data_IF_144342246649
#
_entry.id   IF_144342246649
#
_cell.length_a   1.000
_cell.length_b   1.000
_cell.length_c   1.000
_cell.angle_alpha   90.00
_cell.angle_beta   90.00
_cell.angle_gamma   90.00
#
_symmetry.space_group_name_H-M   'P 1'
#
loop_
_entity.id
_entity.type
_entity.pdbx_description
1 polymer ?
#
# COMPACT_ATOMS: atom_id res chain seq x y z
N UNK A 1 -14.73 -39.27 13.75
CA UNK A 1 -13.67 -37.60 14.34
C UNK A 1 -13.55 -36.89 13.22
N UNK A 2 -14.08 -36.06 12.98
CA UNK A 2 -13.78 -35.37 11.34
C UNK A 2 -12.67 -34.28 11.76
N UNK A 3 -11.22 -34.31 11.61
CA UNK A 3 -10.35 -33.79 11.83
C UNK A 3 -10.87 -32.39 10.71
N UNK A 4 -10.96 -31.78 11.38
CA UNK A 4 -11.12 -30.02 11.48
C UNK A 4 -9.94 -29.28 10.85
N UNK A 5 -10.26 -29.48 9.78
CA UNK A 5 -8.55 -28.71 8.62
C UNK A 5 -9.07 -26.77 9.73
N UNK A 6 -8.03 -26.39 10.66
CA UNK A 6 -8.12 -25.37 11.09
C UNK A 6 -8.03 -24.49 10.34
N UNK A 7 -7.29 -24.37 9.10
CA UNK A 7 -7.03 -22.80 8.23
C UNK A 7 -7.81 -23.13 7.36
N UNK A 8 -9.14 -23.84 6.89
CA UNK A 8 -10.28 -23.84 6.01
C UNK A 8 -11.25 -22.81 6.85
N UNK A 9 -11.84 -22.50 8.55
CA UNK A 9 -12.52 -22.55 9.05
C UNK A 9 -12.73 -21.02 9.47
N UNK A 10 -11.25 -20.20 9.36
CA UNK A 10 -11.19 -19.24 9.75
C UNK A 10 -10.15 -17.82 9.54
N UNK A 11 -10.23 -16.80 8.63
CA UNK A 11 -9.17 -15.94 7.84
C UNK A 11 -7.96 -15.77 9.21
N UNK A 12 -8.62 -15.37 10.23
CA UNK A 12 -7.85 -14.86 11.46
C UNK A 12 -7.27 -16.32 12.03
N UNK A 13 -7.33 -17.59 11.50
CA UNK A 13 -6.36 -18.71 11.29
C UNK A 13 -5.07 -19.10 10.87
N UNK A 14 -5.16 -18.66 9.42
CA UNK A 14 -4.64 -18.72 8.50
C UNK A 14 -3.41 -18.05 8.60
N UNK A 15 -3.80 -16.91 9.17
CA UNK A 15 -2.34 -15.69 9.45
C UNK A 15 -2.14 -15.84 10.81
N UNK A 16 -2.42 -16.52 11.53
CA UNK A 16 -1.95 -16.98 13.22
C UNK A 16 -1.04 -18.50 13.03
N UNK A 17 -1.82 -18.97 12.00
CA UNK A 17 -1.15 -20.75 12.19
C UNK A 17 -0.22 -20.58 11.01
N UNK A 18 1.16 -21.06 11.38
CA UNK A 18 1.86 -21.77 9.95
C UNK A 18 1.73 -22.92 9.68
N UNK A 19 1.60 -23.10 7.95
CA UNK A 19 1.69 -24.56 7.23
C UNK A 19 2.31 -24.95 7.03
N UNK A 20 3.49 -25.63 6.45
CA UNK A 20 4.65 -25.60 5.86
C UNK A 20 4.31 -26.61 4.58
N UNK A 21 5.18 -26.19 3.67
CA UNK A 21 4.68 -27.02 2.18
C UNK A 21 3.62 -26.58 1.50
N UNK A 22 3.57 -25.47 0.93
CA UNK A 22 2.85 -24.22 0.66
C UNK A 22 3.56 -23.30 -0.20
N UNK A 23 4.10 -23.65 -1.62
CA UNK A 23 4.70 -22.07 -1.77
C UNK A 23 4.29 -21.59 -2.89
N UNK A 24 4.92 -20.05 -2.86
CA UNK A 24 3.86 -18.87 -3.34
C UNK A 24 4.39 -18.00 -2.83
N UNK A 25 4.25 -16.84 -3.33
CA UNK A 25 4.25 -15.24 -2.78
C UNK A 25 3.13 -14.46 -3.61
N UNK A 26 1.93 -14.27 -2.85
CA UNK A 26 1.18 -13.56 -2.45
C UNK A 26 1.45 -11.98 -3.16
N UNK A 27 2.31 -11.58 -2.23
CA UNK A 27 2.66 -10.47 -1.93
C UNK A 27 3.35 -9.67 -3.32
N UNK A 28 4.19 -11.05 -3.99
CA UNK A 28 4.73 -10.42 -5.28
C UNK A 28 3.63 -10.45 -6.65
N UNK A 29 2.89 -11.43 -6.62
CA UNK A 29 1.34 -11.30 -7.27
C UNK A 29 0.70 -9.86 -7.42
N UNK A 30 0.38 -9.12 -6.34
CA UNK A 30 -0.36 -7.97 -6.02
C UNK A 30 0.46 -7.26 -6.28
N UNK A 31 1.99 -7.00 -6.09
CA UNK A 31 3.10 -6.38 -6.32
C UNK A 31 2.82 -5.73 -7.94
N UNK A 32 3.15 -6.95 -8.63
CA UNK A 32 2.82 -7.24 -10.17
C UNK A 32 1.65 -6.53 -10.71
N UNK A 33 0.47 -7.10 -10.28
CA UNK A 33 -0.88 -6.29 -10.36
C UNK A 33 -1.17 -4.52 -10.27
N UNK A 34 -0.56 -4.22 -8.95
CA UNK A 34 0.05 -2.62 -8.70
C UNK A 34 0.60 -1.95 -10.05
N UNK A 35 1.89 -2.93 -10.48
CA UNK A 35 2.33 -2.45 -11.39
C UNK A 35 1.82 -2.57 -13.37
N UNK A 36 1.30 -3.48 -13.07
CA UNK A 36 0.02 -3.56 -14.74
C UNK A 36 -0.93 -1.96 -14.53
N UNK A 37 -1.03 -1.99 -13.24
CA UNK A 37 -1.54 -0.65 -13.16
C UNK A 37 -1.52 0.54 -12.66
N UNK A 38 -0.19 0.58 -12.74
CA UNK A 38 0.66 1.83 -12.57
C UNK A 38 1.04 1.95 -14.35
N UNK A 39 1.58 1.22 -14.70
CA UNK A 39 1.89 1.47 -16.55
C UNK A 39 0.53 1.93 -16.81
N UNK A 40 -0.68 1.26 -16.42
CA UNK A 40 -1.95 1.68 -17.76
C UNK A 40 -2.35 3.11 -16.79
N UNK A 41 -2.15 3.56 -15.51
CA UNK A 41 -2.70 4.49 -14.86
C UNK A 41 -1.35 5.49 -15.48
N UNK A 42 -0.41 5.61 -15.73
CA UNK A 42 0.37 6.18 -17.06
C UNK A 42 0.01 6.47 -18.47
N UNK A 43 -0.32 5.64 -18.71
CA UNK A 43 -1.13 5.81 -20.29
C UNK A 43 -2.36 6.64 -20.57
N UNK A 44 -3.63 6.58 -19.56
CA UNK A 44 -4.56 6.92 -19.17
C UNK A 44 -4.30 8.68 -18.63
N UNK A 45 -2.92 8.99 -17.84
CA UNK A 45 -2.74 9.96 -17.53
C UNK A 45 -2.18 10.98 -18.74
N UNK A 46 -1.13 10.44 -19.65
CA UNK A 46 -1.19 10.78 -21.02
C UNK A 46 -1.81 11.59 -21.76
N UNK A 47 -3.21 10.56 -22.06
CA UNK A 47 -4.16 11.02 -22.85
C UNK A 47 -5.40 11.70 -22.15
N UNK A 48 -5.47 11.86 -21.07
CA UNK A 48 -6.26 12.52 -20.33
C UNK A 48 -5.47 14.40 -20.45
N UNK A 49 -4.76 14.47 -19.07
CA UNK A 49 -4.23 15.89 -18.86
C UNK A 49 -2.81 16.16 -18.11
N UNK A 50 -1.90 14.99 -18.28
CA UNK A 50 -0.87 14.52 -17.86
C UNK A 50 -0.70 13.80 -16.26
N UNK A 51 -2.05 13.81 -15.46
CA UNK A 51 -2.39 13.63 -13.88
C UNK A 51 -3.36 13.04 -14.12
N UNK A 52 -4.33 12.89 -14.32
CA UNK A 52 -5.79 12.39 -14.34
C UNK A 52 -5.77 10.83 -14.39
N UNK A 53 -5.99 9.80 -13.39
CA UNK A 53 -5.88 8.55 -13.50
C UNK A 53 -7.05 8.14 -12.54
N UNK A 54 -8.18 7.29 -13.38
CA UNK A 54 -8.98 6.38 -12.86
C UNK A 54 -8.39 5.05 -11.58
N UNK A 55 -6.86 4.57 -12.51
CA UNK A 55 -6.28 3.06 -11.95
C UNK A 55 -5.60 3.65 -10.40
N UNK A 56 -5.53 4.50 -10.22
CA UNK A 56 -5.49 4.89 -8.47
C UNK A 56 -6.26 4.42 -7.70
N UNK A 57 -7.46 4.62 -7.85
CA UNK A 57 -8.72 4.06 -7.19
C UNK A 57 -8.25 2.53 -6.85
N UNK A 58 -7.73 2.16 -7.57
CA UNK A 58 -7.56 0.35 -8.13
C UNK A 58 -6.27 -0.19 -7.17
N UNK A 59 -5.33 0.78 -7.58
CA UNK A 59 -4.02 0.66 -7.33
C UNK A 59 -3.35 0.68 -5.85
N UNK A 60 -3.73 1.54 -5.61
CA UNK A 60 -3.40 1.97 -3.54
C UNK A 60 -4.08 0.73 -2.85
N UNK A 61 -5.05 0.32 -3.33
CA UNK A 61 -5.85 -1.04 -2.70
C UNK A 61 -4.91 -1.89 -2.74
N UNK A 62 -4.42 -2.21 -3.59
CA UNK A 62 -3.80 -3.56 -4.35
C UNK A 62 -2.32 -3.12 -3.66
N UNK A 63 -2.15 -1.81 -3.71
CA UNK A 63 -0.43 -1.92 -3.15
C UNK A 63 -0.31 -2.72 -1.55
N UNK A 64 -1.52 -1.85 -0.68
CA UNK A 64 -2.12 -2.49 0.48
C UNK A 64 -1.92 -4.07 0.76
N UNK A 65 -2.19 -4.85 -0.03
CA UNK A 65 -2.65 -5.97 -0.29
C UNK A 65 -1.11 -6.71 -0.56
N UNK A 66 -0.65 -6.02 -1.16
CA UNK A 66 0.80 -6.46 -1.61
C UNK A 66 1.48 -6.09 0.17
N UNK A 67 1.79 -5.45 0.37
CA UNK A 67 2.45 -5.21 1.72
C UNK A 67 1.34 -5.84 3.04
N UNK A 68 0.41 -5.79 3.08
CA UNK A 68 -0.27 -7.14 4.16
C UNK A 68 0.38 -8.20 3.73
N UNK A 69 0.29 -8.97 2.63
CA UNK A 69 1.25 -10.37 2.39
C UNK A 69 2.18 -10.50 2.58
N UNK A 70 3.43 -8.97 2.71
CA UNK A 70 4.62 -8.99 2.45
C UNK A 70 5.22 -9.03 3.98
N UNK A 71 4.06 -8.53 4.98
CA UNK A 71 4.39 -8.55 6.19
C UNK A 71 3.72 -10.25 7.07
N UNK A 72 3.16 -10.73 6.32
CA UNK A 72 2.61 -12.77 6.64
C UNK A 72 3.47 -13.04 6.32
N UNK A 73 4.11 -13.00 5.06
CA UNK A 73 5.76 -13.76 4.39
C UNK A 73 6.66 -13.44 5.20
N UNK A 74 7.07 -12.29 5.75
CA UNK A 74 8.27 -11.68 6.34
C UNK A 74 8.26 -12.04 7.64
N UNK A 75 6.87 -12.22 8.79
CA UNK A 75 6.72 -12.88 9.96
C UNK A 75 6.42 -14.56 10.04
N UNK A 76 5.71 -15.20 8.56
CA UNK A 76 5.88 -16.55 8.76
C UNK A 76 6.54 -17.04 8.75
N UNK A 77 8.35 -16.73 8.51
CA UNK A 77 9.29 -17.40 7.97
C UNK A 77 9.40 -17.83 6.57
N UNK A 78 8.92 -17.70 6.12
CA UNK A 78 8.79 -18.16 4.96
C UNK A 78 10.02 -18.00 3.56
N UNK A 79 11.01 -16.96 3.98
CA UNK A 79 12.09 -16.81 3.11
C UNK A 79 13.10 -17.65 4.19
N UNK A 80 13.98 -17.66 4.06
CA UNK A 80 15.91 -18.56 4.16
C UNK A 80 15.46 -17.76 5.47
N UNK A 81 16.07 -16.70 5.94
CA UNK A 81 16.54 -15.56 6.44
C UNK A 81 15.40 -15.24 7.39
N UNK A 82 14.10 -15.35 7.31
CA UNK A 82 13.08 -14.47 8.43
C UNK A 82 12.76 -15.64 9.51
N UNK A 83 12.72 -14.88 10.49
CA UNK A 83 12.21 -15.70 11.73
C UNK A 83 10.85 -15.56 11.84
N UNK A 84 10.03 -17.04 12.31
CA UNK A 84 8.49 -16.42 13.09
C UNK A 84 8.70 -15.95 13.99
N UNK A 85 7.65 -14.99 13.86
CA UNK A 85 6.99 -14.19 14.73
C UNK A 85 5.67 -14.29 15.42
N UNK A 86 5.13 -15.00 16.02
CA UNK A 86 4.25 -15.38 16.07
C UNK A 86 3.27 -14.25 16.94
N UNK A 87 4.15 -12.94 17.26
CA UNK A 87 3.11 -11.98 18.10
C UNK A 87 2.80 -11.53 16.75
N UNK A 88 3.74 -10.79 15.98
CA UNK A 88 3.20 -9.75 14.47
C UNK A 88 2.42 -10.58 14.03
N UNK A 89 2.22 -11.57 13.41
CA UNK A 89 0.90 -12.58 13.02
C UNK A 89 -0.95 -12.19 13.89
N UNK A 90 -0.04 -12.48 15.12
CA UNK A 90 -1.93 -12.68 15.68
C UNK A 90 -1.74 -11.00 15.51
N UNK A 91 -1.37 -9.77 16.17
CA UNK A 91 -1.93 -8.63 15.38
C UNK A 91 -2.47 -8.14 14.36
N UNK A 92 -0.79 -8.60 12.65
CA UNK A 92 -1.76 -8.84 11.68
C UNK A 92 -3.56 -9.92 11.42
N UNK A 93 -3.56 -10.54 12.03
CA UNK A 93 -4.67 -11.19 12.04
C UNK A 93 -5.75 -10.59 12.55
N UNK A 94 -5.72 -9.64 13.65
CA UNK A 94 -6.45 -8.56 14.60
C UNK A 94 -6.81 -7.38 13.95
N UNK A 95 -5.81 -6.90 13.52
CA UNK A 95 -5.77 -5.68 12.65
C UNK A 95 -6.75 -5.35 11.41
N UNK A 96 -7.36 -4.26 11.46
CA UNK A 96 -7.72 -3.75 9.92
C UNK A 96 -6.71 -2.99 9.52
N UNK A 97 -5.74 -2.61 10.14
CA UNK A 97 -4.76 -1.49 9.71
C UNK A 97 -3.29 -1.79 9.48
N UNK A 98 -2.87 -2.28 9.08
CA UNK A 98 -1.20 -2.65 8.80
C UNK A 98 -0.65 -1.39 9.19
N UNK A 99 -0.56 -0.28 8.75
CA UNK A 99 0.49 0.58 9.65
C UNK A 99 0.42 0.81 11.39
N UNK A 100 -0.22 0.32 11.76
CA UNK A 100 -0.54 0.47 13.04
C UNK A 100 -0.24 -1.00 13.67
N UNK A 101 -0.25 -1.92 12.96
CA UNK A 101 1.15 -3.32 13.40
C UNK A 101 2.51 -2.95 13.19
N UNK A 102 3.02 -2.21 12.07
CA UNK A 102 4.20 -1.38 11.50
C UNK A 102 4.43 -0.85 12.75
N UNK A 103 3.42 -0.01 13.43
CA UNK A 103 4.34 1.23 14.06
C UNK A 103 4.42 0.57 15.38
N UNK A 104 3.37 -0.37 15.81
CA UNK A 104 3.73 -1.24 17.33
C UNK A 104 4.87 -2.41 16.98
N UNK A 105 5.02 -3.18 16.07
CA UNK A 105 5.55 -4.55 16.05
C UNK A 105 7.13 -4.10 15.11
N UNK A 106 7.46 -3.25 14.77
CA UNK A 106 8.74 -2.31 14.47
C UNK A 106 8.83 -0.88 15.08
N UNK A 107 9.15 -1.35 16.25
CA UNK A 107 9.77 0.42 16.39
C UNK A 107 10.89 1.47 16.50
N UNK A 108 11.95 0.44 15.73
CA UNK A 108 13.05 1.28 14.82
C UNK A 108 12.57 1.41 13.49
N UNK A 109 11.14 1.28 12.78
CA UNK A 109 10.89 1.99 11.89
C UNK A 109 11.04 3.27 11.57
N UNK A 110 11.86 3.76 10.36
CA UNK A 110 11.65 5.51 10.43
C UNK A 110 10.64 6.52 10.76
N UNK A 111 10.49 7.75 11.37
CA UNK A 111 9.22 8.32 12.03
C UNK A 111 8.75 9.16 10.53
N UNK A 112 10.18 9.56 9.67
CA UNK A 112 9.60 9.60 8.65
C UNK A 112 9.18 9.33 7.66
N UNK A 113 8.85 7.96 7.17
CA UNK A 113 8.43 7.44 6.56
C UNK A 113 7.28 6.67 7.22
N UNK A 114 6.83 6.41 8.64
CA UNK A 114 5.74 6.67 8.99
C UNK A 114 4.62 7.13 8.97
N UNK A 115 5.10 8.29 9.15
CA UNK A 115 4.51 9.63 8.85
C UNK A 115 3.69 9.63 7.27
N UNK A 116 4.95 9.15 6.49
CA UNK A 116 3.74 9.03 4.80
C UNK A 116 3.27 8.28 4.95
N UNK A 117 3.38 6.81 5.28
CA UNK A 117 2.19 5.95 5.33
C UNK A 117 1.52 6.14 6.52
N UNK A 118 1.25 6.96 7.06
CA UNK A 118 -0.15 7.34 7.75
C UNK A 118 -1.03 7.98 6.65
N UNK A 119 -0.37 9.34 6.77
CA UNK A 119 -0.78 9.68 5.08
C UNK A 119 -1.62 8.72 3.85
N UNK A 120 -0.65 8.36 3.76
CA UNK A 120 -1.36 7.16 2.51
C UNK A 120 -2.48 5.95 2.92
N UNK A 121 -2.52 5.43 4.45
CA UNK A 121 -3.59 4.80 4.98
C UNK A 121 -5.09 5.28 4.99
N UNK A 122 -4.75 6.62 4.96
CA UNK A 122 -5.79 7.58 4.39
C UNK A 122 -6.34 7.85 3.49
N UNK A 123 -5.45 7.84 2.47
CA UNK A 123 -5.94 7.79 0.64
C UNK A 123 -6.38 6.42 1.23
N UNK A 124 -6.05 5.45 1.20
CA UNK A 124 -6.97 4.33 0.75
C UNK A 124 -8.18 4.09 2.10
N UNK A 125 -8.35 4.57 2.94
CA UNK A 125 -9.48 4.78 3.61
C UNK A 125 -10.41 5.73 3.09
N UNK A 126 -10.50 6.55 2.57
CA UNK A 126 -11.26 7.22 1.54
C UNK A 126 -11.66 7.20 0.07
N UNK A 127 -10.60 5.85 -0.15
CA UNK A 127 -11.16 5.37 -1.56
C UNK A 127 -11.82 4.36 -1.18
N UNK A 128 -11.63 3.27 -0.14
CA UNK A 128 -12.71 2.08 0.30
C UNK A 128 -13.67 2.47 1.01
N UNK A 129 -13.51 3.39 1.70
CA UNK A 129 -14.83 3.73 2.53
C UNK A 129 -14.93 5.13 2.41
N UNK A 130 -15.29 5.88 1.47
CA UNK A 130 -15.21 7.13 1.35
C UNK A 130 -16.15 7.69 2.59
N UNK A 131 -16.13 8.82 3.64
CA UNK A 131 -17.20 9.18 5.02
C UNK A 131 -17.07 10.50 4.71
N UNK A 132 -16.25 10.94 3.60
CA UNK A 132 -16.39 12.59 3.43
C UNK A 132 -18.20 13.65 2.97
N UNK A 133 -17.97 14.25 3.95
CA UNK A 133 -19.30 14.96 3.98
C UNK A 133 -18.93 16.36 3.58
N UNK A 134 -19.58 17.31 2.94
CA UNK A 134 -18.51 18.33 2.75
C UNK A 134 -18.89 19.48 3.85
N UNK A 135 -18.37 19.86 4.63
CA UNK A 135 -18.75 21.00 5.27
C UNK A 135 -18.05 22.51 4.96
N UNK A 136 -19.13 23.50 5.70
CA UNK A 136 -18.93 24.41 5.23
C UNK A 136 -18.04 25.20 5.16
N UNK A 137 -16.83 25.06 5.98
CA UNK A 137 -15.31 25.28 6.22
C UNK A 137 -14.24 24.66 4.55
N UNK A 138 -14.91 23.53 4.38
CA UNK A 138 -13.60 22.74 3.51
C UNK A 138 -13.63 23.53 2.15
N UNK A 139 -12.48 24.62 2.32
CA UNK A 139 -12.15 24.89 0.78
C UNK A 139 -11.78 24.31 0.02
N UNK A 140 -12.59 23.87 -1.66
CA UNK A 140 -11.94 22.66 -2.30
C UNK A 140 -12.16 21.12 -2.04
N UNK A 141 -12.96 21.09 -0.82
CA UNK A 141 -13.73 19.54 -0.89
C UNK A 141 -12.69 18.44 -0.30
N UNK A 142 -11.36 19.25 0.19
CA UNK A 142 -10.19 18.12 0.47
C UNK A 142 -10.51 18.21 1.95
N UNK A 143 -10.71 16.60 2.61
CA UNK A 143 -10.60 16.82 4.43
C UNK A 143 -8.68 17.30 4.52
N UNK A 144 -8.87 17.65 6.32
CA UNK A 144 -7.94 18.71 6.44
C UNK A 144 -6.92 17.79 6.52
N UNK A 145 -6.81 16.58 6.96
CA UNK A 145 -5.93 15.40 7.13
C UNK A 145 -4.79 15.50 5.86
N UNK A 146 -5.83 15.23 4.76
CA UNK A 146 -5.46 15.26 3.53
C UNK A 146 -4.92 16.58 2.78
N UNK A 147 -4.36 17.49 2.94
CA UNK A 147 -4.75 18.84 2.46
C UNK A 147 -2.84 19.31 1.96
N UNK A 148 -1.95 18.27 3.12
CA UNK A 148 -0.60 18.27 2.75
C UNK A 148 -0.70 17.55 1.09
N UNK A 149 -1.09 16.43 1.16
CA UNK A 149 -1.15 16.03 0.10
C UNK A 149 -1.41 17.05 -1.47
N UNK A 150 -2.80 17.76 -0.78
CA UNK A 150 -2.95 18.46 -2.19
C UNK A 150 -1.70 20.02 -2.19
N UNK A 151 -0.83 20.41 -1.18
CA UNK A 151 -0.21 21.21 -1.19
C UNK A 151 0.90 20.45 -2.31
N UNK A 152 1.13 19.72 -1.61
CA UNK A 152 2.26 18.92 -2.61
C UNK A 152 1.78 18.65 -3.91
N UNK A 153 1.03 18.92 -4.37
CA UNK A 153 0.77 18.95 -5.95
C UNK A 153 0.53 17.37 -6.19
N UNK A 154 -0.32 16.54 -5.87
CA UNK A 154 -0.72 15.29 -5.50
C UNK A 154 -1.43 14.66 -5.82
N UNK A 155 -2.46 15.84 -5.21
CA UNK A 155 -4.32 15.61 -5.90
C UNK A 155 -4.78 15.97 -7.33
N UNK A 156 -5.32 15.43 -7.71
CA UNK A 156 -5.74 15.77 -8.98
C UNK A 156 -6.86 17.35 -8.47
N UNK A 157 -6.38 18.26 -9.45
CA UNK A 157 -7.08 19.59 -9.47
C UNK A 157 -7.21 20.17 -11.16
N UNK A 158 -8.40 20.85 -11.24
CA UNK A 158 -8.78 21.83 -12.18
C UNK A 158 -8.40 22.87 -12.04
N UNK A 159 -7.62 23.47 -10.78
CA UNK A 159 -8.30 24.82 -10.88
C UNK A 159 -9.06 25.78 -10.54
N UNK A 160 -10.19 24.94 -10.73
CA UNK A 160 -11.77 25.33 -10.31
C UNK A 160 -12.29 24.13 -8.86
N UNK A 161 -11.48 24.23 -7.82
CA UNK A 161 -11.87 22.87 -7.26
C UNK A 161 -12.99 23.25 -6.20
N UNK A 162 -13.93 24.25 -6.55
CA UNK A 162 -15.32 23.98 -6.06
C UNK A 162 -16.35 23.30 -6.13
N UNK A 163 -16.03 22.33 -7.61
CA UNK A 163 -17.02 21.68 -7.75
C UNK A 163 -16.91 20.53 -8.26
N UNK A 164 -15.53 19.84 -7.41
CA UNK A 164 -14.72 18.43 -7.47
C UNK A 164 -15.31 17.78 -6.77
N UNK A 165 -15.84 16.25 -6.99
CA UNK A 165 -16.14 15.36 -6.12
C UNK A 165 -14.94 14.78 -5.63
N UNK A 166 -14.91 14.75 -4.33
CA UNK A 166 -14.05 14.47 -3.35
C UNK A 166 -13.08 13.16 -4.18
N UNK A 167 -13.79 11.90 -4.45
CA UNK A 167 -13.23 10.83 -5.41
C UNK A 167 -12.42 11.01 -6.75
N UNK A 168 -12.78 12.25 -6.94
CA UNK A 168 -12.12 12.48 -8.45
C UNK A 168 -10.66 13.13 -7.95
N UNK A 169 -10.47 13.72 -6.85
CA UNK A 169 -9.60 14.36 -6.54
C UNK A 169 -8.13 13.33 -6.42
N UNK A 170 -8.68 12.04 -6.04
CA UNK A 170 -7.95 11.01 -5.49
C UNK A 170 -7.09 10.48 -7.04
N UNK A 171 -7.95 10.48 -7.90
CA UNK A 171 -8.02 9.91 -9.27
C UNK A 171 -6.67 10.76 -9.81
N UNK A 172 -5.21 11.02 -9.36
CA UNK A 172 -4.24 10.93 -9.64
C UNK A 172 -2.99 9.92 -9.76
N UNK A 173 -2.05 10.19 -11.35
CA UNK A 173 -1.08 9.64 -11.04
C UNK A 173 0.15 9.80 -10.42
N UNK A 174 0.29 11.31 -10.40
CA UNK A 174 0.95 11.57 -9.35
C UNK A 174 1.19 11.20 -7.75
N UNK A 175 -0.13 10.55 -7.44
CA UNK A 175 -0.85 10.22 -5.90
C UNK A 175 -0.41 9.14 -6.08
N UNK A 176 -0.21 8.30 -6.92
CA UNK A 176 -0.19 7.17 -7.10
C UNK A 176 1.12 6.59 -7.19
N UNK A 177 1.72 7.29 -7.98
CA UNK A 177 3.30 7.50 -8.23
C UNK A 177 4.19 7.36 -6.55
N UNK A 178 3.53 8.16 -5.74
CA UNK A 178 3.80 8.94 -4.57
C UNK A 178 3.96 7.57 -3.74
N UNK A 179 2.51 7.03 -3.56
CA UNK A 179 2.06 5.76 -3.12
C UNK A 179 2.78 4.65 -3.19
N UNK A 180 3.48 4.42 -4.38
CA UNK A 180 4.24 3.71 -4.97
C UNK A 180 5.62 3.60 -4.10
N UNK A 181 6.44 4.79 -4.47
CA UNK A 181 7.59 5.24 -3.79
C UNK A 181 7.59 4.70 -1.92
N UNK A 182 6.17 5.50 -1.39
CA UNK A 182 5.82 4.67 0.20
C UNK A 182 6.05 3.45 0.13
N UNK A 183 5.28 2.84 -0.32
CA UNK A 183 5.47 1.37 0.21
C UNK A 183 6.90 0.78 -0.64
N UNK A 184 7.43 1.07 -1.19
CA UNK A 184 8.84 0.19 -1.91
C UNK A 184 9.53 0.46 -0.73
N UNK A 185 9.62 2.17 -0.67
CA UNK A 185 10.79 2.51 0.64
C UNK A 185 10.74 1.45 2.03
N UNK A 186 9.07 1.36 2.48
CA UNK A 186 8.53 0.46 3.37
C UNK A 186 9.11 -0.77 3.14
N UNK A 187 8.74 -1.58 2.41
CA UNK A 187 9.13 -2.87 2.02
C UNK A 187 10.63 -2.72 2.13
N UNK A 188 11.92 -1.86 1.47
CA UNK A 188 12.89 -1.95 1.27
C UNK A 188 13.60 -1.83 3.36
N UNK A 189 12.60 -1.05 3.78
CA UNK A 189 13.06 -0.96 5.63
C UNK A 189 12.89 -2.42 5.97
N UNK A 190 11.63 -2.65 6.23
CA UNK A 190 11.19 -3.89 6.29
C UNK A 190 12.24 -5.21 5.99
N UNK A 191 12.59 -5.68 5.10
CA UNK A 191 13.52 -6.14 4.45
C UNK A 191 14.85 -6.34 4.99
N UNK A 192 15.30 -4.74 5.20
CA UNK A 192 16.23 -4.62 5.89
C UNK A 192 16.66 -5.04 7.89
N UNK A 193 14.56 -4.50 8.19
CA UNK A 193 14.52 -5.31 9.47
C UNK A 193 14.88 -6.96 10.00
N UNK A 194 14.97 -7.47 8.91
CA UNK A 194 14.69 -8.99 8.96
C UNK A 194 16.18 -9.48 8.68
N UNK A 195 17.11 -8.70 8.26
CA UNK A 195 18.03 -8.88 7.83
C UNK A 195 18.39 -10.07 6.60
N UNK A 196 17.62 -9.84 5.66
CA UNK A 196 17.45 -9.84 4.21
C UNK A 196 18.88 -9.67 3.57
N UNK A 197 19.56 -10.85 2.58
CA UNK A 197 20.75 -10.76 1.44
C UNK A 197 19.99 -9.46 0.61
N UNK A 198 21.02 -8.55 0.48
CA UNK A 198 21.22 -7.58 -0.92
C UNK A 198 20.76 -8.48 -2.02
N UNK A 199 20.82 -9.13 -2.84
CA UNK A 199 20.66 -9.74 -3.76
C UNK A 199 19.03 -10.05 -3.84
N UNK A 200 18.43 -10.53 -2.67
CA UNK A 200 17.11 -10.92 -2.28
C UNK A 200 16.15 -9.59 -2.34
N UNK A 201 16.83 -9.07 -1.40
CA UNK A 201 16.65 -7.60 -1.40
C UNK A 201 16.02 -7.12 -2.92
N UNK A 202 17.39 -6.58 -3.13
CA UNK A 202 16.94 -6.35 -4.78
C UNK A 202 15.96 -6.96 -5.85
N UNK A 203 15.97 -8.19 -5.58
CA UNK A 203 14.85 -8.89 -6.27
C UNK A 203 13.41 -8.85 -5.86
N UNK A 204 13.38 -8.34 -4.15
CA UNK A 204 11.66 -8.50 -4.51
C UNK A 204 11.50 -6.80 -4.50
N UNK A 205 12.43 -5.75 -4.41
CA UNK A 205 12.13 -4.13 -4.54
C UNK A 205 11.85 -4.08 -6.01
N UNK A 206 12.69 -4.87 -7.27
CA UNK A 206 12.10 -4.96 -8.37
C UNK A 206 10.71 -4.73 -8.62
N UNK A 207 10.21 -5.93 -7.55
CA UNK A 207 8.29 -5.64 -8.31
C UNK A 207 7.77 -4.42 -7.81
N UNK A 208 8.39 -3.72 -6.50
CA UNK A 208 8.08 -2.35 -6.45
C UNK A 208 8.44 -1.71 -6.88
N UNK A 209 9.52 -1.45 -7.74
CA UNK A 209 9.90 -0.20 -8.84
C UNK A 209 8.92 -0.05 -9.62
N UNK A 210 8.75 1.62 -9.97
CA UNK A 210 8.22 1.95 -11.11
C UNK A 210 8.99 2.18 -12.17
N UNK A 211 9.06 1.98 -13.31
CA UNK A 211 9.66 2.68 -14.37
C UNK A 211 9.84 3.61 -14.36
N UNK A 212 10.57 4.41 -14.07
CA UNK A 212 11.50 5.90 -14.40
C UNK A 212 11.18 6.28 -15.89
N UNK A 213 11.09 5.33 -16.73
CA UNK A 213 11.16 6.14 -18.55
C UNK A 213 9.76 6.15 -18.60
N UNK A 214 8.58 5.15 -17.78
CA UNK A 214 7.15 5.95 -18.42
C UNK A 214 7.16 7.34 -17.61
N UNK A 215 7.52 7.45 -16.90
CA UNK A 215 7.15 8.66 -15.50
C UNK A 215 7.97 10.07 -16.39
N UNK A 216 9.19 9.57 -17.23
CA UNK A 216 9.51 10.91 -18.29
C UNK A 216 8.49 11.57 -19.21
N UNK A 217 8.23 10.33 -19.70
CA UNK A 217 7.22 10.45 -20.75
C UNK A 217 5.82 11.69 -20.36
N UNK A 218 5.27 12.16 -18.89
CA UNK A 218 4.11 12.74 -18.52
C UNK A 218 4.69 14.30 -17.93
#
# INVERSE_FOLDING_TARGET
MATLNPGRDSRQSRVANHYPGVSGTSSQDFSHLAKLLFQTSAEYAKNADGNCSIYTLAGIPILFSALHCLLIELNAGMWANSHFDKTTLVELAKSGNDVSVIAKCYPTFPDKLRQKLDLLIQVRHEILHPAHRPGPEEKNNTPEYLVSLREAGLLQSTGNDVDYIWLSQLQSHRLFRWAFNIVRDTVDTLLRLHDFHADMTAGILQSYSTDETIDASL
#
